data_IF_864402305039
#
_entry.id   IF_864402305039
#
_cell.length_a   1.000
_cell.length_b   1.000
_cell.length_c   1.000
_cell.angle_alpha   90.00
_cell.angle_beta   90.00
_cell.angle_gamma   90.00
#
_symmetry.space_group_name_H-M   'P 1'
#
loop_
_entity.id
_entity.type
_entity.pdbx_description
1 polymer ?
#
# COMPACT_ATOMS: atom_id res chain seq x y z
N UNK A 1 -43.41 75.74 33.94
CA UNK A 1 -43.10 75.45 32.46
C UNK A 1 -42.29 74.47 32.38
N UNK A 2 -41.71 74.25 32.45
CA UNK A 2 -39.81 73.72 31.79
C UNK A 2 -40.03 72.56 30.80
N UNK A 3 -40.18 73.68 29.40
CA UNK A 3 -39.72 73.25 28.50
C UNK A 3 -37.75 72.75 28.31
N UNK A 4 -37.72 71.82 28.84
CA UNK A 4 -36.18 71.39 28.59
C UNK A 4 -36.71 70.62 26.94
N UNK A 5 -35.49 71.30 26.42
CA UNK A 5 -36.03 70.78 24.59
C UNK A 5 -34.38 69.65 24.92
N UNK A 6 -35.56 68.28 24.01
CA UNK A 6 -34.77 67.22 24.38
C UNK A 6 -33.48 66.83 23.86
N UNK A 7 -32.29 66.90 24.61
CA UNK A 7 -30.72 67.14 24.14
C UNK A 7 -30.88 66.34 23.09
N UNK A 8 -30.75 66.66 21.91
CA UNK A 8 -30.63 65.49 20.95
C UNK A 8 -28.81 65.85 20.40
N UNK A 9 -27.91 64.67 20.30
CA UNK A 9 -27.15 64.86 20.15
C UNK A 9 -26.57 65.77 18.96
N UNK A 10 -25.42 66.77 19.06
CA UNK A 10 -25.06 67.63 17.76
C UNK A 10 -24.89 66.41 16.58
N UNK A 11 -25.15 66.53 14.62
CA UNK A 11 -25.23 66.14 13.56
C UNK A 11 -23.74 65.26 13.77
N UNK A 12 -22.41 66.07 14.00
CA UNK A 12 -21.00 66.05 14.19
C UNK A 12 -20.96 64.44 15.18
N UNK A 13 -21.33 64.57 16.28
CA UNK A 13 -21.53 63.59 17.04
C UNK A 13 -21.81 62.02 16.89
N UNK A 14 -23.27 62.44 15.95
CA UNK A 14 -24.02 61.51 15.59
C UNK A 14 -23.37 60.56 14.55
N UNK A 15 -23.07 61.34 13.82
CA UNK A 15 -21.52 61.20 12.44
C UNK A 15 -20.50 60.19 13.09
N UNK A 16 -19.51 60.96 14.06
CA UNK A 16 -18.55 60.32 14.86
C UNK A 16 -18.71 58.81 15.38
N UNK A 17 -20.18 58.49 15.58
CA UNK A 17 -20.87 57.53 16.72
C UNK A 17 -21.08 56.14 15.13
N UNK A 18 -21.62 56.69 14.28
CA UNK A 18 -21.66 56.04 13.38
C UNK A 18 -20.41 55.58 12.39
N UNK A 19 -19.52 56.24 12.14
CA UNK A 19 -18.45 56.08 11.97
C UNK A 19 -17.49 55.23 12.53
N UNK A 20 -17.37 55.25 13.75
CA UNK A 20 -16.98 54.23 14.80
C UNK A 20 -17.89 52.92 14.74
N UNK A 21 -19.03 52.64 15.06
CA UNK A 21 -19.36 51.44 14.40
C UNK A 21 -19.51 51.17 13.06
N UNK A 22 -19.19 52.09 12.20
CA UNK A 22 -19.04 51.28 10.55
C UNK A 22 -17.57 50.53 10.70
N UNK A 23 -16.76 51.16 11.40
CA UNK A 23 -15.05 50.94 11.87
C UNK A 23 -14.90 49.54 12.49
N UNK A 24 -15.67 49.52 13.75
CA UNK A 24 -16.38 48.23 14.22
C UNK A 24 -16.12 47.18 13.30
N UNK A 25 -17.41 47.27 12.46
CA UNK A 25 -18.31 46.17 11.75
C UNK A 25 -17.01 45.59 10.77
N UNK A 26 -16.44 47.25 10.50
CA UNK A 26 -15.05 46.99 9.34
C UNK A 26 -14.01 45.79 9.93
N UNK A 27 -13.29 46.13 11.14
CA UNK A 27 -12.61 45.23 12.04
C UNK A 27 -13.32 43.97 12.01
N UNK A 28 -14.22 43.40 12.62
CA UNK A 28 -14.95 42.09 12.61
C UNK A 28 -14.83 41.76 11.35
N UNK A 29 -15.39 42.49 10.56
CA UNK A 29 -15.32 41.34 9.23
C UNK A 29 -13.90 41.33 8.78
N UNK A 30 -13.03 42.04 8.56
CA UNK A 30 -11.69 41.66 8.44
C UNK A 30 -11.25 40.66 9.37
N UNK A 31 -11.49 40.40 10.48
CA UNK A 31 -10.58 39.60 11.35
C UNK A 31 -11.78 37.88 11.22
N UNK A 32 -12.90 38.39 10.52
CA UNK A 32 -13.27 37.11 10.00
C UNK A 32 -12.89 36.92 8.73
N UNK A 33 -12.48 37.47 7.79
CA UNK A 33 -11.84 37.09 6.78
C UNK A 33 -10.83 36.39 6.97
N UNK A 34 -10.05 36.99 7.49
CA UNK A 34 -8.34 35.95 8.11
C UNK A 34 -8.50 34.90 8.27
N UNK A 35 -9.58 34.57 9.63
CA UNK A 35 -9.81 33.72 10.09
C UNK A 35 -10.42 32.66 9.15
N UNK A 36 -10.92 33.19 7.93
CA UNK A 36 -11.35 32.26 7.49
C UNK A 36 -10.67 31.62 5.66
N UNK A 37 -9.47 32.85 5.47
CA UNK A 37 -8.67 32.76 4.89
C UNK A 37 -7.30 31.41 4.95
N UNK A 38 -7.17 31.65 6.79
CA UNK A 38 -6.21 30.80 7.13
C UNK A 38 -6.76 29.35 7.20
N UNK A 39 -8.30 29.23 7.79
CA UNK A 39 -8.80 28.30 7.73
C UNK A 39 -8.82 27.25 6.09
N UNK A 40 -9.28 27.82 5.03
CA UNK A 40 -9.02 27.79 3.65
C UNK A 40 -7.51 27.06 3.07
N UNK A 41 -6.36 28.27 3.73
CA UNK A 41 -5.40 27.49 3.58
C UNK A 41 -4.58 26.30 4.58
N UNK A 42 -5.37 26.11 5.31
CA UNK A 42 -4.77 25.24 5.86
C UNK A 42 -5.50 23.94 4.84
N UNK A 43 -7.21 23.93 4.82
CA UNK A 43 -7.53 22.77 3.77
C UNK A 43 -7.29 22.59 2.97
N UNK A 44 -6.02 23.42 2.21
CA UNK A 44 -5.79 23.27 0.96
C UNK A 44 -4.37 22.99 1.18
N UNK A 45 -3.63 23.00 1.98
CA UNK A 45 -2.41 22.32 3.00
C UNK A 45 -2.54 20.74 2.71
N UNK A 46 -3.74 20.02 3.84
CA UNK A 46 -4.26 18.77 3.81
C UNK A 46 -4.91 17.99 2.38
N UNK A 47 -5.37 18.73 1.67
CA UNK A 47 -5.58 18.16 0.31
C UNK A 47 -4.12 18.46 -0.37
N UNK A 48 -3.25 18.95 -0.05
CA UNK A 48 -1.74 18.67 -1.04
C UNK A 48 -1.00 17.64 -0.44
N UNK A 49 -1.43 17.44 0.75
CA UNK A 49 -0.67 16.25 1.43
C UNK A 49 -1.44 15.09 1.23
N UNK A 50 -2.67 15.16 1.31
CA UNK A 50 -3.39 13.99 1.29
C UNK A 50 -3.15 12.94 -0.31
N UNK A 51 -3.44 13.98 -1.45
CA UNK A 51 -2.61 13.84 -3.09
C UNK A 51 -1.61 13.45 -3.24
N UNK A 52 -0.63 14.06 -2.42
CA UNK A 52 1.06 13.89 -2.29
C UNK A 52 0.67 12.04 -1.43
N UNK A 53 0.23 11.53 -0.68
CA UNK A 53 -0.03 10.06 0.03
C UNK A 53 -0.74 9.11 -0.81
N UNK A 54 -1.92 9.89 -1.58
CA UNK A 54 -2.64 9.29 -2.84
C UNK A 54 -1.66 8.67 -4.09
N UNK A 55 -0.72 10.07 -4.23
CA UNK A 55 0.13 9.02 -5.70
C UNK A 55 1.33 8.03 -4.83
N UNK A 56 1.88 8.30 -3.57
CA UNK A 56 3.19 7.40 -3.02
C UNK A 56 2.73 5.96 -3.00
N UNK A 57 1.43 5.45 -2.65
CA UNK A 57 0.28 4.85 -1.99
C UNK A 57 0.44 4.05 -3.31
N UNK A 58 -0.22 4.87 -4.56
CA UNK A 58 -0.24 4.26 -5.83
C UNK A 58 1.03 4.03 -6.60
N UNK A 59 2.05 4.28 -6.63
CA UNK A 59 3.73 3.89 -6.58
C UNK A 59 3.78 2.87 -5.65
N UNK A 60 3.46 2.58 -4.39
CA UNK A 60 3.65 1.25 -4.08
C UNK A 60 3.21 0.41 -4.01
N UNK A 61 1.83 0.50 -4.54
CA UNK A 61 0.78 -0.89 -5.21
C UNK A 61 1.43 -1.40 -6.37
N UNK A 62 2.12 -0.35 -7.14
CA UNK A 62 2.82 -0.47 -8.28
C UNK A 62 3.98 -1.54 -8.26
N UNK A 63 4.46 -1.47 -7.50
CA UNK A 63 6.27 -1.84 -6.89
C UNK A 63 5.75 -3.39 -6.32
N UNK A 64 5.19 -3.27 -5.69
CA UNK A 64 4.49 -4.62 -4.93
C UNK A 64 3.72 -5.52 -5.65
N UNK A 65 2.68 -4.93 -6.75
CA UNK A 65 2.49 -5.76 -8.04
C UNK A 65 3.35 -6.67 -8.83
N UNK A 66 4.69 -5.76 -9.17
CA UNK A 66 5.60 -6.64 -9.66
C UNK A 66 6.23 -7.27 -8.84
N UNK A 67 5.98 -6.51 -7.98
CA UNK A 67 7.43 -7.79 -6.71
C UNK A 67 6.38 -9.25 -6.80
N UNK A 68 4.90 -8.92 -6.63
CA UNK A 68 4.26 -10.23 -6.71
C UNK A 68 4.23 -11.14 -7.84
N UNK A 69 4.35 -10.62 -8.96
CA UNK A 69 4.32 -11.35 -10.42
C UNK A 69 5.68 -11.97 -10.71
N UNK A 70 6.86 -10.82 -10.08
CA UNK A 70 7.85 -11.81 -10.18
C UNK A 70 8.36 -13.14 -9.43
N UNK A 71 7.60 -12.66 -8.11
CA UNK A 71 7.72 -14.15 -7.32
C UNK A 71 7.20 -15.09 -7.57
N UNK A 72 6.07 -15.47 -8.14
CA UNK A 72 5.06 -16.27 -8.91
C UNK A 72 5.53 -17.03 -10.14
N UNK A 73 6.12 -15.94 -11.15
CA UNK A 73 7.08 -16.41 -11.74
C UNK A 73 8.07 -17.21 -11.47
N UNK A 74 8.64 -16.90 -10.20
CA UNK A 74 10.19 -17.54 -9.61
C UNK A 74 9.48 -18.86 -8.72
N UNK A 75 8.10 -18.84 -8.38
CA UNK A 75 7.54 -20.00 -8.07
C UNK A 75 7.55 -20.85 -8.84
N UNK A 76 6.88 -20.93 -9.81
CA UNK A 76 6.48 -21.88 -10.82
C UNK A 76 7.33 -22.16 -11.23
N UNK A 77 8.80 -21.66 -11.71
CA UNK A 77 9.78 -22.08 -12.11
C UNK A 77 11.03 -23.46 -10.91
N UNK A 78 10.67 -23.18 -10.39
CA UNK A 78 10.85 -24.00 -8.91
C UNK A 78 10.07 -25.00 -8.97
N UNK A 79 8.92 -24.54 -9.17
CA UNK A 79 8.25 -25.67 -9.06
C UNK A 79 8.44 -27.40 -10.20
N UNK A 80 8.31 -26.52 -11.34
CA UNK A 80 9.24 -26.87 -12.39
C UNK A 80 10.68 -27.77 -12.38
N UNK A 81 11.48 -26.85 -11.95
CA UNK A 81 12.54 -28.22 -11.30
C UNK A 81 12.20 -28.65 -10.17
N UNK A 82 11.58 -28.73 -9.51
CA UNK A 82 11.66 -29.70 -8.53
C UNK A 82 10.99 -30.51 -9.02
N UNK A 83 9.89 -31.10 -9.63
CA UNK A 83 9.32 -31.85 -10.57
C UNK A 83 10.45 -32.70 -11.14
N UNK A 84 11.00 -32.31 -12.22
CA UNK A 84 12.41 -32.48 -13.07
C UNK A 84 13.22 -33.29 -12.10
N UNK A 85 13.62 -32.49 -11.07
CA UNK A 85 14.48 -33.66 -10.07
C UNK A 85 13.91 -34.85 -9.50
N UNK A 86 12.42 -34.67 -8.85
CA UNK A 86 11.94 -36.09 -8.62
C UNK A 86 11.71 -37.13 -9.49
N UNK A 87 11.46 -36.48 -10.91
CA UNK A 87 11.72 -37.76 -11.94
C UNK A 87 12.86 -38.13 -12.51
N UNK A 88 13.66 -37.35 -12.64
CA UNK A 88 14.90 -37.88 -12.44
C UNK A 88 15.31 -38.62 -11.57
N UNK A 89 15.64 -38.45 -9.71
CA UNK A 89 15.28 -39.31 -9.16
C UNK A 89 14.89 -40.70 -9.20
N UNK A 90 13.32 -40.80 -9.68
CA UNK A 90 12.73 -41.86 -9.47
C UNK A 90 13.17 -42.70 -10.71
N UNK A 91 13.55 -42.13 -11.96
CA UNK A 91 14.34 -42.93 -12.68
C UNK A 91 15.26 -43.47 -12.60
N UNK A 92 16.12 -42.93 -11.66
CA UNK A 92 17.80 -43.52 -11.04
C UNK A 92 16.97 -44.38 -10.24
N UNK A 93 16.29 -44.33 -9.17
CA UNK A 93 15.95 -45.46 -7.96
C UNK A 93 15.24 -46.73 -9.06
N UNK A 94 15.00 -46.56 -9.97
CA UNK A 94 13.95 -47.43 -10.88
C UNK A 94 15.28 -48.54 -11.61
N UNK A 95 16.49 -47.95 -11.65
CA UNK A 95 17.39 -47.89 -12.67
C UNK A 95 18.33 -48.85 -11.36
N UNK A 96 18.63 -48.52 -10.50
CA UNK A 96 19.21 -48.97 -9.45
C UNK A 96 18.80 -50.29 -9.17
N UNK A 97 17.10 -50.74 -8.79
CA UNK A 97 16.17 -51.81 -8.44
C UNK A 97 16.73 -52.49 -9.43
N UNK A 98 16.36 -52.28 -10.99
CA UNK A 98 16.95 -53.13 -11.99
C UNK A 98 18.32 -53.69 -11.93
N UNK A 99 19.24 -52.99 -11.97
CA UNK A 99 20.56 -54.23 -11.97
C UNK A 99 20.59 -54.84 -10.64
N UNK A 100 20.01 -54.18 -9.48
CA UNK A 100 20.13 -55.40 -8.15
C UNK A 100 19.17 -56.74 -8.84
N UNK A 101 17.97 -56.25 -9.21
CA UNK A 101 17.12 -57.46 -9.05
C UNK A 101 17.70 -58.07 -10.43
N UNK A 102 18.46 -57.98 -11.24
CA UNK A 102 19.15 -58.58 -12.58
C UNK A 102 20.40 -59.68 -11.71
N UNK A 103 21.17 -58.64 -10.80
CA UNK A 103 22.73 -59.12 -10.27
C UNK A 103 21.99 -60.30 -9.36
N UNK A 104 20.66 -60.28 -8.66
CA UNK A 104 20.38 -61.06 -7.66
C UNK A 104 19.98 -63.02 -8.50
N UNK A 105 19.15 -62.13 -9.75
CA UNK A 105 18.78 -63.79 -10.48
C UNK A 105 19.98 -64.51 -10.70
N UNK A 106 21.17 -63.59 -11.25
CA UNK A 106 22.76 -63.89 -11.79
C UNK A 106 23.22 -64.92 -10.77
N UNK A 107 23.11 -64.30 -9.47
CA UNK A 107 24.05 -65.00 -8.42
C UNK A 107 23.29 -66.48 -8.02
N UNK A 108 21.43 -66.22 -8.33
CA UNK A 108 20.53 -67.42 -7.88
C UNK A 108 21.06 -68.18 -9.15
N UNK A 109 21.34 -68.45 -10.38
CA UNK A 109 21.28 -69.08 -11.51
C UNK A 109 22.73 -69.66 -11.72
N UNK A 110 23.64 -69.31 -11.13
CA UNK A 110 24.94 -70.07 -10.83
C UNK A 110 25.28 -71.61 -10.25
N UNK A 111 24.08 -71.02 -9.30
CA UNK A 111 24.26 -72.15 -7.77
C UNK A 111 23.71 -73.43 -8.55
N UNK A 112 22.73 -73.50 -9.35
CA UNK A 112 22.32 -74.74 -9.74
C UNK A 112 22.93 -75.74 -10.78
N UNK A 113 23.89 -75.30 -11.30
CA UNK A 113 24.59 -75.97 -12.23
C UNK A 113 25.95 -76.53 -12.04
N UNK A 114 26.04 -76.73 -10.83
CA UNK A 114 27.27 -77.97 -9.72
C UNK A 114 26.28 -78.66 -8.92
N UNK A 115 25.96 -79.85 -9.96
CA UNK A 115 25.41 -81.46 -9.60
C UNK A 115 24.70 -82.18 -9.97
N UNK A 116 24.96 -82.45 -11.66
CA UNK A 116 25.33 -83.70 -11.97
C UNK A 116 25.99 -84.23 -13.06
N UNK A 117 27.00 -85.10 -12.66
CA UNK A 117 27.83 -85.93 -12.74
C UNK A 117 28.53 -87.27 -12.33
N UNK A 118 27.25 -88.43 -12.69
CA UNK A 118 27.71 -89.42 -12.47
C UNK A 118 27.03 -90.15 -13.45
#
# INVERSE_FOLDING_TARGET
>A
MNDRPASFPPPAELMASDIEAATRRLMLALDALESAVERRREADRDEDELASRIQALGADRSRLADELDGSLVKSRKLERVNREIAERLDGAIETIREVLGTGENRANGEDDDAGEDE
#
